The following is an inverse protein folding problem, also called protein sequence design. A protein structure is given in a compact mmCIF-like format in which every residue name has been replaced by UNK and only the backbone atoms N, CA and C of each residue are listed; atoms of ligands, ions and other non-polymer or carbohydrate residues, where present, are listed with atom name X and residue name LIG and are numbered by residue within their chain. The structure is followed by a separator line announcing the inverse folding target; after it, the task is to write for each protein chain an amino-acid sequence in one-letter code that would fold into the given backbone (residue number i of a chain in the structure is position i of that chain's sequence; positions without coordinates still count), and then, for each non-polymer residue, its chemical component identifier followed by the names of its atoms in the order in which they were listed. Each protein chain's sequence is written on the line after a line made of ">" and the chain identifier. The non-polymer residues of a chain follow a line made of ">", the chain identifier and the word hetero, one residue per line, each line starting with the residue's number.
data_IF_069640432604
#
_entry.id   IF_069640432604
#
_cell.length_a   1.000
_cell.length_b   1.000
_cell.length_c   1.000
_cell.angle_alpha   90.00
_cell.angle_beta   90.00
_cell.angle_gamma   90.00
#
_symmetry.space_group_name_H-M   'P 1'
#
loop_
_entity.id
_entity.type
_entity.pdbx_description
1 polymer ?
#
# COMPACT_ATOMS: atom_id res chain seq x y z
N UNK A 1 8.46 -52.91 -50.43
CA UNK A 1 7.43 -51.46 -51.56
C UNK A 1 6.73 -50.72 -50.10
N UNK A 2 8.11 -49.59 -50.54
CA UNK A 2 7.92 -47.91 -49.66
C UNK A 2 7.01 -47.44 -50.26
N UNK A 3 6.23 -46.23 -49.87
CA UNK A 3 6.13 -45.26 -48.37
C UNK A 3 4.94 -44.78 -48.18
N UNK A 4 4.91 -44.93 -47.38
CA UNK A 4 4.85 -42.74 -47.30
C UNK A 4 4.96 -42.86 -45.54
N UNK A 5 5.45 -41.96 -45.34
CA UNK A 5 5.93 -40.98 -44.39
C UNK A 5 4.84 -39.84 -44.86
N UNK A 6 4.18 -39.33 -44.06
CA UNK A 6 3.79 -37.92 -43.52
C UNK A 6 4.65 -37.15 -42.63
N UNK A 7 5.50 -36.93 -42.59
CA UNK A 7 5.78 -35.35 -41.31
C UNK A 7 4.87 -34.23 -41.32
N UNK A 8 4.43 -34.34 -40.19
CA UNK A 8 3.80 -32.98 -40.07
C UNK A 8 4.59 -32.51 -39.24
N UNK A 9 5.24 -30.98 -39.98
CA UNK A 9 6.06 -30.01 -40.13
C UNK A 9 5.17 -28.96 -38.63
N UNK A 10 5.06 -29.18 -37.74
CA UNK A 10 4.25 -28.41 -36.64
C UNK A 10 5.67 -26.85 -36.35
N UNK A 11 4.61 -26.12 -37.01
CA UNK A 11 5.16 -24.84 -37.57
C UNK A 11 4.89 -23.81 -36.20
N UNK A 12 5.47 -23.82 -34.56
CA UNK A 12 5.33 -22.94 -33.63
C UNK A 12 5.58 -21.59 -33.49
N UNK A 13 4.94 -20.90 -33.45
CA UNK A 13 4.71 -19.46 -33.88
C UNK A 13 4.94 -18.67 -31.89
N UNK A 14 5.87 -18.68 -31.76
CA UNK A 14 6.23 -18.07 -30.67
C UNK A 14 5.79 -16.58 -30.53
N UNK A 15 4.56 -16.57 -29.96
CA UNK A 15 4.57 -14.96 -29.56
C UNK A 15 5.17 -14.66 -28.46
N UNK A 16 6.31 -13.70 -28.46
CA UNK A 16 6.61 -12.79 -27.64
C UNK A 16 5.90 -11.91 -27.35
N UNK A 17 5.16 -11.91 -25.84
CA UNK A 17 4.69 -11.02 -25.01
C UNK A 17 5.83 -10.06 -24.42
N UNK A 18 5.75 -8.84 -24.48
CA UNK A 18 6.43 -7.49 -24.50
C UNK A 18 5.90 -7.39 -23.21
N UNK A 19 6.08 -7.55 -22.18
CA UNK A 19 5.79 -6.68 -20.95
C UNK A 19 5.80 -5.24 -20.69
N UNK A 20 4.50 -4.81 -21.14
CA UNK A 20 4.20 -3.45 -20.60
C UNK A 20 4.83 -3.03 -19.78
N UNK A 21 5.96 -2.65 -19.53
CA UNK A 21 5.80 -2.02 -17.71
C UNK A 21 4.78 -0.52 -18.06
N UNK A 22 3.79 -0.78 -17.14
CA UNK A 22 2.95 0.72 -16.94
C UNK A 22 4.00 1.52 -16.18
N UNK A 23 4.36 2.73 -16.75
CA UNK A 23 5.36 3.74 -16.10
C UNK A 23 4.20 4.08 -14.82
N UNK A 24 5.16 4.53 -13.73
CA UNK A 24 4.67 5.49 -12.51
C UNK A 24 4.25 6.45 -12.92
N UNK A 25 3.18 6.26 -12.68
CA UNK A 25 2.16 7.85 -12.38
C UNK A 25 2.32 8.68 -11.91
N UNK A 26 2.36 10.01 -12.33
CA UNK A 26 2.37 11.15 -11.58
C UNK A 26 3.21 11.82 -10.70
N UNK A 27 4.56 12.29 -11.46
CA UNK A 27 5.26 13.20 -11.01
C UNK A 27 4.53 14.59 -11.06
N UNK A 28 4.22 15.41 -9.44
CA UNK A 28 4.09 16.76 -9.76
C UNK A 28 4.07 16.92 -8.01
N UNK A 29 5.14 18.31 -7.72
CA UNK A 29 5.22 18.63 -6.91
C UNK A 29 5.66 18.37 -5.54
N UNK A 30 7.67 18.98 -5.98
CA UNK A 30 7.92 18.97 -5.00
C UNK A 30 8.21 18.42 -3.26
N UNK A 31 8.77 17.35 -3.83
CA UNK A 31 8.99 16.47 -2.41
C UNK A 31 9.66 17.10 -1.33
N UNK A 32 8.32 17.13 -0.55
CA UNK A 32 8.69 17.72 0.79
C UNK A 32 9.93 16.42 2.04
N UNK A 33 10.96 17.59 1.95
CA UNK A 33 12.01 16.58 2.33
C UNK A 33 12.12 15.26 3.28
N UNK A 34 10.84 15.56 3.98
CA UNK A 34 10.58 14.38 4.67
C UNK A 34 9.77 13.28 4.02
N UNK A 35 9.12 13.38 2.92
CA UNK A 35 8.98 12.14 2.20
C UNK A 35 10.34 11.34 1.24
N UNK A 36 11.00 12.31 0.74
CA UNK A 36 12.09 11.67 0.27
C UNK A 36 13.10 10.65 1.51
N UNK A 37 12.97 10.89 2.99
CA UNK A 37 13.56 10.26 3.81
C UNK A 37 13.24 9.42 4.68
N UNK A 38 11.41 9.27 4.18
CA UNK A 38 11.01 7.73 4.68
C UNK A 38 11.20 6.37 3.78
N UNK A 39 12.06 6.68 2.83
CA UNK A 39 12.20 5.64 1.74
C UNK A 39 11.16 5.39 0.74
N UNK A 40 10.97 4.30 0.39
CA UNK A 40 10.40 4.46 -1.42
C UNK A 40 9.63 3.01 -1.06
N UNK A 41 9.07 2.56 -2.17
CA UNK A 41 8.36 1.39 -2.46
C UNK A 41 9.49 0.52 -2.59
N UNK A 42 8.95 -0.72 -2.07
CA UNK A 42 9.93 -2.29 -1.73
C UNK A 42 9.63 -3.06 -2.96
N UNK A 43 10.42 -3.62 -3.66
CA UNK A 43 10.60 -5.48 -4.17
C UNK A 43 9.96 -6.47 -3.50
N UNK A 44 8.68 -6.43 -2.99
CA UNK A 44 8.43 -8.06 -2.24
C UNK A 44 9.20 -9.19 -2.58
N UNK A 45 9.84 -9.47 -3.57
CA UNK A 45 10.70 -10.75 -3.42
C UNK A 45 12.13 -10.51 -2.90
N UNK A 46 12.53 -9.16 -2.45
CA UNK A 46 13.55 -8.40 -1.63
C UNK A 46 13.50 -8.44 -0.05
N UNK A 47 12.47 -8.89 0.08
CA UNK A 47 12.21 -8.17 1.39
C UNK A 47 12.72 -8.68 2.34
N UNK A 48 13.77 -8.41 3.82
CA UNK A 48 14.42 -9.06 4.18
C UNK A 48 13.25 -9.20 5.45
N UNK A 49 12.51 -8.83 5.68
CA UNK A 49 11.15 -9.65 6.66
C UNK A 49 10.45 -9.37 5.96
N UNK A 50 9.11 -10.51 6.61
CA UNK A 50 7.81 -9.74 6.59
C UNK A 50 6.76 -9.65 8.48
N UNK A 51 6.04 -8.19 8.55
CA UNK A 51 5.63 -7.74 9.39
C UNK A 51 4.07 -8.11 9.07
N UNK A 52 3.41 -8.73 9.74
CA UNK A 52 2.28 -8.44 10.08
C UNK A 52 1.40 -7.81 10.91
N UNK A 53 0.47 -6.99 10.57
CA UNK A 53 -0.05 -5.86 11.43
C UNK A 53 -1.17 -5.90 11.35
N UNK A 54 -2.19 -6.18 12.37
CA UNK A 54 -3.35 -6.18 11.99
C UNK A 54 -4.51 -4.69 12.89
N UNK A 55 -4.99 -4.59 11.80
CA UNK A 55 -6.12 -3.24 12.27
C UNK A 55 -7.31 -3.79 13.03
N UNK A 56 -7.75 -3.07 14.24
CA UNK A 56 -9.25 -3.29 15.05
C UNK A 56 -9.34 -1.97 15.09
N UNK A 57 -10.62 -1.95 15.79
CA UNK A 57 -11.61 -0.08 15.60
C UNK A 57 -10.48 0.71 15.67
N UNK A 58 -9.51 0.82 16.53
CA UNK A 58 -9.53 2.22 17.03
C UNK A 58 -7.65 2.29 17.28
N UNK A 59 -7.64 0.68 16.82
CA UNK A 59 -5.86 0.35 17.18
C UNK A 59 -5.40 -0.68 15.97
N UNK A 60 -3.76 -0.53 16.54
CA UNK A 60 -2.64 -1.08 15.16
C UNK A 60 -2.03 -2.21 16.25
N UNK A 61 -2.08 -3.92 15.72
CA UNK A 61 -1.58 -4.73 16.56
C UNK A 61 -0.16 -5.24 15.85
N UNK A 62 1.40 -5.28 15.91
CA UNK A 62 1.64 -4.68 16.99
C UNK A 62 1.78 -2.95 16.93
N UNK A 63 1.48 -2.04 17.83
CA UNK A 63 1.73 -0.80 17.38
C UNK A 63 3.12 0.35 17.61
N UNK A 64 3.78 -0.64 17.35
CA UNK A 64 5.08 0.03 17.40
C UNK A 64 6.22 -1.27 16.38
N UNK A 65 6.49 -0.72 15.23
CA UNK A 65 7.61 -1.70 14.46
C UNK A 65 9.12 -1.06 14.69
N UNK A 66 9.74 -1.68 15.11
CA UNK A 66 11.34 -1.74 15.02
C UNK A 66 11.83 -1.95 13.74
N UNK A 67 12.74 -0.72 12.98
CA UNK A 67 13.25 -1.03 11.91
C UNK A 67 14.60 -0.30 11.52
N UNK A 68 15.33 -1.07 10.64
CA UNK A 68 16.73 -0.34 10.18
C UNK A 68 16.77 0.59 9.01
N UNK A 69 17.72 1.58 9.00
CA UNK A 69 17.94 2.57 7.61
C UNK A 69 18.27 0.91 6.66
N UNK A 70 17.62 1.23 5.58
CA UNK A 70 17.71 0.37 4.27
C UNK A 70 17.14 -0.75 4.34
N UNK A 71 16.51 -1.39 5.40
CA UNK A 71 15.27 -2.67 5.41
C UNK A 71 14.65 -2.34 4.79
N UNK A 72 13.98 -3.58 3.97
CA UNK A 72 12.92 -3.42 3.13
C UNK A 72 12.33 -4.56 3.69
N UNK A 73 10.60 -4.11 4.36
CA UNK A 73 9.88 -4.75 4.80
C UNK A 73 8.36 -5.23 4.07
N UNK A 74 7.91 -6.46 4.15
CA UNK A 74 6.76 -6.33 3.36
C UNK A 74 5.99 -6.52 4.48
N UNK A 75 5.22 -5.32 4.71
CA UNK A 75 3.72 -5.24 5.80
C UNK A 75 2.52 -6.39 4.83
N UNK A 76 1.95 -7.18 5.46
CA UNK A 76 1.19 -8.27 5.34
C UNK A 76 -0.11 -7.49 6.69
N UNK A 77 -1.04 -6.61 6.04
CA UNK A 77 -2.17 -5.83 6.97
C UNK A 77 -3.03 -6.56 6.91
N UNK A 78 -4.18 -6.76 8.04
CA UNK A 78 -5.65 -7.36 8.01
C UNK A 78 -6.29 -6.37 8.56
N UNK A 79 -7.38 -6.54 8.39
CA UNK A 79 -8.50 -5.47 8.82
C UNK A 79 -9.22 -6.36 9.79
N UNK A 80 -9.29 -6.97 11.03
CA UNK A 80 -9.48 -7.63 11.57
C UNK A 80 -11.03 -6.56 12.84
N UNK A 81 -10.94 -6.03 12.37
CA UNK A 81 -12.87 -5.10 13.02
C UNK A 81 -13.41 -4.83 12.15
N UNK A 82 -14.82 -4.03 12.84
CA UNK A 82 -15.66 -3.94 12.07
C UNK A 82 -16.11 -2.36 11.20
N UNK A 83 -15.07 -2.05 10.92
CA UNK A 83 -15.23 -0.54 10.28
C UNK A 83 -13.78 -0.77 8.91
N UNK A 84 -14.18 -0.11 7.65
CA UNK A 84 -12.92 0.70 7.23
C UNK A 84 -11.94 0.97 7.61
N UNK A 85 -10.64 0.44 7.49
CA UNK A 85 -9.43 1.26 7.94
C UNK A 85 -8.27 1.39 7.02
N UNK A 86 -7.57 2.44 7.17
CA UNK A 86 -6.59 2.21 6.45
C UNK A 86 -5.05 1.76 7.24
N UNK A 87 -3.71 1.48 6.68
CA UNK A 87 -2.90 1.31 6.85
C UNK A 87 -2.28 2.43 6.06
N UNK A 88 -1.43 3.59 6.36
CA UNK A 88 -0.98 4.58 5.44
C UNK A 88 0.44 5.20 6.28
N UNK A 89 1.62 4.67 5.86
CA UNK A 89 3.02 4.68 5.93
C UNK A 89 3.05 5.99 5.86
N UNK A 90 3.54 6.79 6.61
CA UNK A 90 3.69 8.44 6.48
C UNK A 90 4.37 9.56 7.99
N UNK A 91 4.39 10.43 7.26
CA UNK A 91 4.34 11.20 8.59
C UNK A 91 3.28 12.13 8.99
N UNK A 92 3.30 13.09 10.36
CA UNK A 92 2.48 13.49 10.10
C UNK A 92 1.78 14.45 9.41
N UNK A 93 2.67 15.87 8.72
CA UNK A 93 2.20 16.39 7.24
C UNK A 93 1.85 15.86 6.63
N UNK A 94 1.99 14.24 6.14
CA UNK A 94 1.38 13.87 5.07
C UNK A 94 -0.05 13.06 5.32
N UNK A 95 -0.48 12.95 6.64
CA UNK A 95 -1.51 12.62 7.06
C UNK A 95 -2.84 13.59 6.78
N UNK A 96 -2.38 15.18 7.92
CA UNK A 96 -3.00 16.00 7.53
C UNK A 96 -3.21 16.65 6.32
N UNK A 97 -2.51 17.11 5.30
CA UNK A 97 -3.04 16.81 3.97
C UNK A 97 -3.60 16.16 2.97
N UNK A 98 -3.56 14.66 3.64
CA UNK A 98 -4.13 13.39 3.26
C UNK A 98 -6.02 13.56 3.61
N UNK A 99 -6.11 14.18 5.34
CA UNK A 99 -7.63 14.15 5.64
C UNK A 99 -8.38 14.73 4.89
N UNK A 100 -8.35 15.82 4.16
CA UNK A 100 -9.10 16.58 2.92
C UNK A 100 -9.82 15.46 2.17
N UNK A 101 -8.95 14.31 1.04
CA UNK A 101 -8.85 13.36 0.25
C UNK A 101 -9.87 12.74 0.92
N UNK A 102 -9.58 11.80 2.21
CA UNK A 102 -10.53 10.85 3.09
C UNK A 102 -12.11 11.60 3.41
N UNK A 103 -12.11 12.66 3.60
CA UNK A 103 -13.51 13.16 4.01
C UNK A 103 -14.47 13.78 2.74
N UNK A 104 -13.60 13.75 1.98
CA UNK A 104 -14.58 14.03 0.50
C UNK A 104 -14.95 12.70 0.18
N UNK A 105 -13.91 11.60 -0.17
CA UNK A 105 -14.49 9.80 0.10
C UNK A 105 -15.84 9.63 0.76
N UNK A 106 -15.64 10.06 2.12
CA UNK A 106 -17.01 9.92 2.93
C UNK A 106 -18.32 10.18 2.50
N UNK A 107 -17.91 11.91 2.00
CA UNK A 107 -19.16 12.82 2.06
C UNK A 107 -19.83 12.75 0.37
N UNK A 108 -18.83 11.80 -0.39
CA UNK A 108 -19.49 12.15 -1.68
C UNK A 108 -19.88 10.08 -1.86
N UNK A 109 -19.96 9.38 -0.83
CA UNK A 109 -20.10 8.19 -0.94
C UNK A 109 -19.41 6.84 -1.32
N UNK A 110 -17.87 6.95 -1.72
CA UNK A 110 -17.24 6.63 -1.87
C UNK A 110 -16.39 5.67 -1.23
N UNK A 111 -16.77 6.28 0.05
CA UNK A 111 -16.91 5.48 1.80
C UNK A 111 -17.53 5.32 2.14
N UNK A 112 -18.03 4.25 3.20
CA UNK A 112 -19.03 4.13 5.01
C UNK A 112 -17.81 4.10 5.98
N UNK A 113 -18.60 4.10 6.77
CA UNK A 113 -18.28 3.27 8.02
C UNK A 113 -17.36 1.96 8.00
N UNK A 114 -18.14 1.22 7.17
CA UNK A 114 -17.85 -0.25 6.59
C UNK A 114 -17.58 -0.96 5.59
N UNK A 115 -17.93 -0.34 4.32
CA UNK A 115 -18.06 -0.69 2.75
C UNK A 115 -17.08 0.99 2.06
N UNK A 116 -16.55 0.24 1.32
CA UNK A 116 -15.94 1.30 0.11
C UNK A 116 -16.10 1.01 -1.00
N UNK A 117 -16.54 1.64 -1.79
CA UNK A 117 -17.60 1.62 -3.79
C UNK A 117 -16.71 2.24 -4.42
N UNK A 118 -15.98 1.01 -4.85
CA UNK A 118 -14.69 0.85 -5.91
C UNK A 118 -14.92 1.38 -7.16
N UNK A 119 -16.66 0.93 -7.74
CA UNK A 119 -17.16 1.88 -9.14
C UNK A 119 -16.93 3.48 -8.64
N UNK A 120 -17.47 4.05 -7.75
CA UNK A 120 -17.62 5.43 -7.44
C UNK A 120 -16.22 6.04 -7.14
N UNK A 121 -14.93 5.51 -6.93
CA UNK A 121 -13.54 5.93 -6.79
C UNK A 121 -13.19 5.41 -7.85
N UNK A 122 -13.47 4.77 -8.72
CA UNK A 122 -12.76 4.58 -10.28
C UNK A 122 -13.65 5.82 -11.11
N UNK A 123 -14.86 5.91 -10.99
CA UNK A 123 -15.35 7.41 -11.81
C UNK A 123 -15.11 8.54 -11.19
N UNK A 124 -14.69 8.64 -9.83
CA UNK A 124 -14.00 9.89 -9.56
C UNK A 124 -12.36 10.12 -9.75
N UNK A 125 -11.55 9.08 -10.07
CA UNK A 125 -10.61 8.91 -10.50
C UNK A 125 -9.31 8.80 -9.39
N UNK A 126 -9.98 8.70 -8.08
CA UNK A 126 -9.71 8.49 -6.51
C UNK A 126 -9.32 7.27 -5.72
N UNK A 127 -8.31 6.21 -6.52
CA UNK A 127 -8.53 4.91 -6.19
C UNK A 127 -8.11 4.56 -5.21
N UNK A 128 -7.17 5.93 -4.34
CA UNK A 128 -6.56 5.30 -3.23
C UNK A 128 -5.65 4.52 -2.93
N UNK A 129 -4.68 4.03 -3.85
CA UNK A 129 -3.88 3.34 -4.41
C UNK A 129 -2.26 3.20 -4.14
N UNK A 130 -2.17 4.45 -3.13
CA UNK A 130 -0.77 4.64 -3.22
C UNK A 130 0.34 3.67 -2.49
N UNK A 131 1.67 3.79 -2.93
CA UNK A 131 2.15 2.31 -2.78
C UNK A 131 2.61 1.86 -1.19
N UNK A 132 2.52 3.31 -0.61
CA UNK A 132 2.64 3.00 1.00
C UNK A 132 1.22 3.26 1.33
N UNK A 133 -0.10 3.00 0.89
CA UNK A 133 -1.18 3.22 2.03
C UNK A 133 -2.14 1.77 1.18
N UNK A 134 -2.81 1.12 1.88
CA UNK A 134 -4.10 -0.04 1.79
C UNK A 134 -5.51 0.50 3.12
N UNK A 135 -6.58 0.77 1.48
CA UNK A 135 -7.86 0.84 2.60
C UNK A 135 -8.41 -0.30 2.63
N UNK A 136 -9.10 -0.92 3.62
CA UNK A 136 -9.66 -2.11 3.57
C UNK A 136 -10.83 -2.17 4.11
N UNK A 137 -11.71 -2.75 3.95
CA UNK A 137 -13.34 -3.10 4.28
C UNK A 137 -12.59 -4.68 5.44
N UNK A 138 -13.77 -4.41 6.95
CA UNK A 138 -13.58 -5.57 7.19
C UNK A 138 -13.52 -6.84 6.46
N UNK A 139 -12.27 -7.82 7.74
CA UNK A 139 -11.97 -9.24 6.88
C UNK A 139 -11.06 -8.86 5.86
N UNK A 140 -10.71 -7.99 5.25
CA UNK A 140 -9.67 -7.64 3.90
C UNK A 140 -8.33 -8.30 4.66
N UNK A 141 -7.52 -8.35 3.47
CA UNK A 141 -5.66 -8.40 3.79
C UNK A 141 -5.59 -7.74 2.50
N UNK A 142 -3.72 -7.03 2.75
CA UNK A 142 -3.41 -6.83 1.79
C UNK A 142 -2.02 -6.84 2.05
N UNK A 143 -0.73 -5.98 1.10
CA UNK A 143 0.54 -6.31 1.56
C UNK A 143 1.01 -4.37 1.11
N UNK A 144 1.87 -3.98 1.93
CA UNK A 144 2.72 -3.09 1.32
C UNK A 144 4.05 -3.24 1.67
N UNK A 145 5.33 -3.40 0.28
CA UNK A 145 6.44 -3.20 0.86
C UNK A 145 7.41 -1.89 0.87
N UNK A 146 7.78 -1.66 1.40
CA UNK A 146 9.00 -0.72 1.42
C UNK A 146 10.46 -0.90 1.67
N UNK A 147 11.15 0.14 1.29
CA UNK A 147 12.33 0.32 1.90
C UNK A 147 12.50 1.53 2.62
N UNK A 148 12.87 1.44 3.50
CA UNK A 148 13.12 2.68 4.72
C UNK A 148 13.89 3.08 4.23
N UNK A 149 14.16 4.55 4.00
CA UNK A 149 15.55 5.80 4.18
C UNK A 149 15.96 6.06 5.50
N UNK A 150 16.83 7.17 5.62
CA UNK A 150 17.04 7.60 6.48
C UNK A 150 16.26 7.73 7.73
N UNK A 151 16.80 7.77 8.89
CA UNK A 151 16.19 7.73 10.47
C UNK A 151 15.52 9.31 10.25
N UNK A 152 14.28 9.37 10.23
CA UNK A 152 13.08 10.43 10.06
C UNK A 152 12.14 10.32 11.07
N UNK A 153 11.50 11.15 11.14
CA UNK A 153 10.09 10.86 11.66
C UNK A 153 8.80 10.32 11.16
N UNK A 154 8.81 9.13 11.47
CA UNK A 154 7.54 8.46 10.59
C UNK A 154 6.94 7.34 11.18
N UNK A 155 6.11 7.01 10.61
CA UNK A 155 4.95 6.12 11.51
C UNK A 155 3.98 5.47 10.66
N UNK A 156 2.49 5.00 11.15
CA UNK A 156 1.65 4.73 10.63
C UNK A 156 0.13 4.55 10.47
N UNK A 157 -0.67 4.99 10.67
CA UNK A 157 -2.04 5.59 10.57
C UNK A 157 -3.82 5.52 9.72
N UNK A 158 -4.36 5.31 10.56
CA UNK A 158 -5.63 5.01 9.61
C UNK A 158 -6.24 6.61 9.63
N UNK A 159 -6.54 6.97 8.39
CA UNK A 159 -6.70 8.32 7.88
C UNK A 159 -8.32 8.60 7.68
N UNK A 160 -9.43 7.33 8.23
CA UNK A 160 -10.50 7.05 7.79
C UNK A 160 -10.94 8.16 9.05
N UNK A 161 -11.89 8.94 8.64
CA UNK A 161 -12.41 9.96 9.31
C UNK A 161 -12.77 9.79 10.82
N UNK A 162 -11.48 10.99 11.65
CA UNK A 162 -12.34 10.38 13.22
C UNK A 162 -11.40 9.16 14.04
N UNK A 163 -10.75 8.69 13.16
CA UNK A 163 -9.94 7.48 13.60
C UNK A 163 -8.67 7.88 13.63
N UNK A 164 -7.77 8.45 13.33
CA UNK A 164 -6.60 8.81 13.43
C UNK A 164 -6.64 10.13 14.84
N UNK A 165 -7.77 11.01 14.63
CA UNK A 165 -7.82 11.69 15.69
C UNK A 165 -7.99 10.90 16.92
N UNK A 166 -9.15 10.48 17.25
CA UNK A 166 -8.91 8.74 18.64
C UNK A 166 -7.88 8.17 18.80
N UNK A 167 -6.87 8.61 17.83
CA UNK A 167 -5.37 7.93 18.58
C UNK A 167 -5.15 6.73 17.77
N UNK A 168 -5.87 6.30 16.24
CA UNK A 168 -5.52 5.49 15.76
C UNK A 168 -3.95 5.42 14.94
N UNK A 169 -3.01 5.68 15.95
CA UNK A 169 -1.74 5.99 15.25
C UNK A 169 -0.58 4.34 15.25
N UNK A 170 0.38 4.20 14.85
CA UNK A 170 1.38 2.91 15.25
C UNK A 170 2.42 3.80 15.03
N UNK A 171 4.07 3.46 15.89
CA UNK A 171 4.98 3.86 15.83
C UNK A 171 6.37 3.40 14.90
N UNK A 172 6.80 4.46 13.72
CA UNK A 172 8.29 3.18 13.81
C UNK A 172 9.40 3.70 14.53
N UNK A 173 10.16 2.66 14.69
CA UNK A 173 11.12 3.21 15.65
C UNK A 173 12.41 2.93 14.95
N UNK A 174 13.41 3.58 14.59
CA UNK A 174 14.81 3.44 14.01
C UNK A 174 16.08 2.64 15.44
N UNK A 175 16.36 1.37 15.23
CA UNK A 175 16.89 0.70 16.51
C UNK A 175 18.51 1.67 16.01
N UNK A 176 19.06 1.37 17.06
CA UNK A 176 20.17 2.09 17.37
C UNK A 176 21.52 0.95 17.01
N UNK A 177 22.04 1.23 16.04
CA UNK A 177 23.28 0.35 16.26
C UNK A 177 24.16 0.42 17.43
#
# INVERSE_FOLDING_TARGET
>A
MQPYLKTITSVVFALTTSAAFAGAGHDDGHGDGHAAMMGQPGDPAKADRVVEVSMTEMAFDPSNIEIMEGETITFVVSNDGEFVHEFNLGTEKMWQGHMDEMMKMMDTGMMTVDKIDHDKMMQAGMMHDDANSVLLEPGQKAKVTWTFGEKTELGFACNVPGHRESGMVGDISFMKH
#
